data_IF_449293800105
#
_entry.id   IF_449293800105
#
_cell.length_a   1.000
_cell.length_b   1.000
_cell.length_c   1.000
_cell.angle_alpha   90.00
_cell.angle_beta   90.00
_cell.angle_gamma   90.00
#
_symmetry.space_group_name_H-M   'P 1'
#
loop_
_entity.id
_entity.type
_entity.pdbx_description
1 polymer ?
#
# COMPACT_ATOMS: atom_id res chain seq x y z
N UNK A 1 21.84 6.23 -9.97
CA UNK A 1 21.00 5.67 -8.73
C UNK A 1 20.65 6.64 -7.73
N UNK A 2 19.25 7.53 -7.93
CA UNK A 2 18.98 8.47 -6.90
C UNK A 2 17.97 7.59 -5.93
N UNK A 3 18.16 6.60 -5.44
CA UNK A 3 17.13 6.12 -4.27
C UNK A 3 16.81 7.06 -3.17
N UNK A 4 15.38 7.36 -3.42
CA UNK A 4 14.95 8.56 -2.07
C UNK A 4 13.78 7.84 -1.02
N UNK A 5 13.84 8.12 -0.19
CA UNK A 5 12.76 8.50 0.62
C UNK A 5 11.73 9.33 0.35
N UNK A 6 10.50 8.47 0.64
CA UNK A 6 9.23 9.62 -0.11
C UNK A 6 8.11 9.00 0.51
N UNK A 7 7.33 9.88 0.74
CA UNK A 7 6.15 9.69 1.02
C UNK A 7 5.03 9.63 -0.55
N UNK A 8 4.41 8.52 -1.02
CA UNK A 8 3.82 8.79 -2.08
C UNK A 8 2.18 8.37 -1.30
N UNK A 9 1.61 8.81 -2.60
CA UNK A 9 0.08 9.00 -1.96
C UNK A 9 -0.80 8.31 -3.67
N UNK A 10 -1.19 7.70 -3.22
CA UNK A 10 -2.22 7.56 -4.94
C UNK A 10 -3.14 6.33 -4.67
N UNK A 11 -3.64 5.75 -6.10
CA UNK A 11 -4.59 5.19 -5.72
C UNK A 11 -4.91 3.61 -6.19
N UNK A 12 -4.88 2.54 -5.49
CA UNK A 12 -4.43 1.05 -5.74
C UNK A 12 -5.15 0.43 -7.27
N UNK A 13 -4.34 0.47 -8.00
CA UNK A 13 -4.76 0.40 -9.56
C UNK A 13 -4.76 -1.30 -9.86
N UNK A 14 -3.65 -2.19 -9.32
CA UNK A 14 -3.78 -3.50 -9.22
C UNK A 14 -3.08 -4.19 -7.95
N UNK A 15 -3.40 -5.09 -7.57
CA UNK A 15 -2.53 -6.08 -6.67
C UNK A 15 -1.84 -7.16 -7.64
N UNK A 16 -0.74 -7.03 -6.99
CA UNK A 16 0.91 -8.08 -6.94
C UNK A 16 0.66 -9.29 -5.88
N UNK A 17 1.57 -10.47 -6.25
CA UNK A 17 1.40 -11.10 -4.73
C UNK A 17 2.53 -10.19 -3.83
N UNK A 18 3.55 -9.79 -3.91
CA UNK A 18 4.38 -8.67 -3.21
C UNK A 18 3.97 -7.50 -2.96
N UNK A 19 2.42 -6.95 -3.43
CA UNK A 19 2.20 -5.47 -3.00
C UNK A 19 1.03 -4.51 -4.26
N UNK A 20 1.52 -4.10 -4.92
CA UNK A 20 0.61 -3.67 -5.71
C UNK A 20 0.46 -2.50 -6.91
N UNK A 21 0.27 -2.15 -7.82
CA UNK A 21 0.84 -0.84 -8.64
C UNK A 21 -0.09 0.26 -8.17
N UNK A 22 -0.14 1.38 -7.40
CA UNK A 22 -0.73 2.69 -7.62
C UNK A 22 -0.70 3.61 -8.90
N UNK A 23 -1.47 4.33 -8.84
CA UNK A 23 -1.32 5.13 -9.79
C UNK A 23 -1.67 6.88 -8.78
N UNK A 24 0.13 7.22 -8.91
CA UNK A 24 0.01 8.74 -7.99
C UNK A 24 -0.62 9.58 -8.17
N UNK A 25 -1.57 10.08 -6.89
CA UNK A 25 -2.21 11.68 -7.90
C UNK A 25 -1.53 12.44 -8.58
N UNK A 26 -0.37 12.87 -9.04
CA UNK A 26 0.25 13.32 -9.45
C UNK A 26 -0.23 12.82 -11.33
N UNK A 27 -0.85 13.49 -12.29
CA UNK A 27 -0.86 13.23 -13.73
C UNK A 27 0.73 13.47 -14.48
N UNK A 28 1.82 14.15 -13.99
CA UNK A 28 2.91 13.83 -14.53
C UNK A 28 3.85 12.59 -14.11
N UNK A 29 3.45 11.75 -13.21
CA UNK A 29 3.99 10.71 -12.47
C UNK A 29 3.33 9.40 -13.24
N UNK A 30 4.09 8.49 -13.65
CA UNK A 30 3.92 7.41 -14.04
C UNK A 30 3.16 6.18 -12.86
N UNK A 31 2.90 5.39 -13.26
CA UNK A 31 2.34 4.58 -12.17
C UNK A 31 3.52 3.56 -11.34
N UNK A 32 3.16 3.28 -9.78
CA UNK A 32 4.32 3.21 -8.92
C UNK A 32 4.01 1.85 -8.60
N UNK A 33 4.99 0.84 -8.76
CA UNK A 33 4.92 -0.58 -7.88
C UNK A 33 5.26 -0.51 -6.72
N UNK A 34 4.69 -0.57 -5.75
CA UNK A 34 4.40 -0.51 -4.27
C UNK A 34 5.26 -2.16 -3.89
N UNK A 35 6.19 -2.29 -3.68
CA UNK A 35 6.50 -3.54 -3.13
C UNK A 35 6.58 -3.73 -1.41
N UNK A 36 5.71 -4.35 -0.59
CA UNK A 36 5.74 -4.39 1.11
C UNK A 36 6.33 -5.44 1.54
N UNK A 37 6.92 -5.54 2.94
CA UNK A 37 7.48 -6.79 3.53
C UNK A 37 6.69 -7.09 4.60
N UNK A 38 6.89 -8.21 5.34
CA UNK A 38 6.41 -8.39 6.48
C UNK A 38 6.86 -7.28 7.92
N UNK A 39 8.25 -6.46 7.53
CA UNK A 39 8.21 -5.29 8.22
C UNK A 39 7.39 -3.93 8.05
N UNK A 40 6.27 -4.03 7.06
CA UNK A 40 5.49 -3.04 6.66
C UNK A 40 4.47 -2.68 7.44
N UNK A 41 4.47 -1.87 8.09
CA UNK A 41 3.33 -1.35 9.14
C UNK A 41 1.90 -0.99 8.38
N UNK A 42 0.44 -1.35 8.37
CA UNK A 42 -0.58 -1.14 7.95
C UNK A 42 -1.19 -0.75 8.57
N UNK A 43 -2.07 0.49 8.05
CA UNK A 43 -2.43 1.30 9.40
C UNK A 43 -4.24 2.17 8.48
N UNK A 44 -4.93 2.00 8.74
CA UNK A 44 -6.19 2.98 8.54
C UNK A 44 -5.88 4.06 8.93
N UNK A 45 -7.85 5.00 8.30
CA UNK A 45 -7.26 6.47 8.32
C UNK A 45 -7.28 6.93 9.88
N UNK A 46 -8.01 5.85 10.83
CA UNK A 46 -7.88 6.38 12.17
C UNK A 46 -6.73 5.79 12.90
N UNK A 47 -5.74 5.19 11.88
CA UNK A 47 -4.28 4.62 12.99
C UNK A 47 -4.96 3.24 13.60
N UNK A 48 -5.99 2.43 13.25
CA UNK A 48 -5.79 0.87 13.35
C UNK A 48 -4.83 0.21 12.92
N UNK A 49 -4.23 -0.80 13.08
CA UNK A 49 -3.81 -1.65 12.66
C UNK A 49 -4.24 -2.53 11.53
N UNK A 50 -4.26 -2.94 10.33
CA UNK A 50 -4.57 -3.41 9.40
C UNK A 50 -3.84 -4.43 8.94
N UNK A 51 -4.39 -5.23 7.76
CA UNK A 51 -3.40 -6.09 6.95
C UNK A 51 -3.58 -6.09 5.76
N UNK A 52 -2.41 -6.11 4.76
CA UNK A 52 -2.21 -6.02 3.72
C UNK A 52 -3.47 -6.78 2.63
N UNK A 53 -4.27 -7.34 2.47
CA UNK A 53 -5.75 -8.29 2.64
C UNK A 53 -6.67 -7.62 2.72
N UNK A 54 -6.64 -6.46 3.39
CA UNK A 54 -8.08 -5.03 3.50
C UNK A 54 -7.55 -4.18 2.49
N UNK A 55 -6.40 -4.13 1.81
CA UNK A 55 -6.00 -3.16 0.58
C UNK A 55 -6.34 -4.13 -0.74
N UNK A 56 -7.36 -3.00 -0.88
CA UNK A 56 -7.82 -3.36 -2.62
C UNK A 56 -7.91 -2.49 -3.07
N UNK A 57 -8.54 -3.21 -4.91
CA UNK A 57 -8.15 -1.84 -6.10
C UNK A 57 -9.72 -0.96 -5.88
N UNK A 58 -8.61 0.36 -6.08
CA UNK A 58 -9.32 1.22 -6.00
C UNK A 58 -9.23 2.08 -4.84
N UNK A 59 -8.39 1.76 -3.67
CA UNK A 59 -7.99 2.36 -2.10
C UNK A 59 -7.53 3.36 -2.43
N UNK A 60 -7.61 4.50 -1.61
CA UNK A 60 -6.70 5.59 -1.70
C UNK A 60 -5.66 5.08 -0.46
N UNK A 61 -4.67 4.90 -0.97
CA UNK A 61 -3.37 4.48 0.51
C UNK A 61 -1.63 5.59 0.03
N UNK A 62 -1.55 6.14 1.60
CA UNK A 62 -0.17 6.71 1.40
C UNK A 62 0.97 5.24 1.97
N UNK A 63 1.67 5.59 1.32
CA UNK A 63 3.33 4.57 1.28
C UNK A 63 4.19 5.37 1.61
N UNK A 64 4.86 4.94 2.70
CA UNK A 64 6.26 5.60 3.25
C UNK A 64 6.93 4.29 2.48
N UNK A 65 8.08 4.71 2.03
CA UNK A 65 9.43 3.90 1.47
C UNK A 65 10.47 4.53 0.80
N UNK A 66 11.29 3.59 0.57
CA UNK A 66 12.58 4.15 -0.56
C UNK A 66 12.07 4.13 -1.77
N UNK A 67 11.98 5.24 -2.99
CA UNK A 67 11.70 4.97 -3.92
C UNK A 67 12.76 4.76 -5.17
N UNK A 68 13.16 3.92 -6.10
CA UNK A 68 13.76 3.64 -6.97
C UNK A 68 12.81 4.40 -8.31
N UNK A 69 13.48 5.19 -8.49
CA UNK A 69 13.17 6.32 -10.17
C UNK A 69 13.58 5.51 -11.29
N UNK A 70 14.87 4.51 -11.24
CA UNK A 70 15.29 3.89 -12.72
C UNK A 70 13.82 2.90 -12.71
N UNK A 71 13.44 1.97 -11.37
CA UNK A 71 12.37 0.95 -11.76
C UNK A 71 11.23 1.30 -11.76
N UNK A 72 11.20 2.56 -11.41
CA UNK A 72 9.72 2.70 -10.83
C UNK A 72 9.03 2.78 -9.79
N UNK A 73 9.69 1.84 -8.19
CA UNK A 73 9.12 0.64 -7.63
C UNK A 73 9.84 1.27 -6.66
N UNK A 74 8.96 1.09 -5.63
CA UNK A 74 8.86 1.87 -4.08
C UNK A 74 9.08 0.81 -2.79
N UNK A 75 10.67 0.24 -2.47
CA UNK A 75 10.85 -0.70 -1.43
C UNK A 75 11.04 -0.15 -0.12
N UNK A 76 11.10 -1.01 0.37
CA UNK A 76 12.02 -0.69 1.81
C UNK A 76 10.45 0.13 2.59
N UNK A 77 9.04 -1.02 2.40
CA UNK A 77 7.88 0.21 2.69
C UNK A 77 7.65 0.18 3.93
N UNK A 78 8.22 1.30 5.01
CA UNK A 78 8.44 1.17 6.71
C UNK A 78 6.59 1.53 6.72
N UNK A 79 5.34 2.40 6.12
CA UNK A 79 4.21 2.46 6.70
C UNK A 79 3.42 2.27 5.41
N UNK A 80 2.04 1.82 5.60
CA UNK A 80 1.25 2.03 4.33
C UNK A 80 -0.21 2.51 5.40
N UNK A 81 -0.44 3.66 4.82
CA UNK A 81 -1.96 4.30 5.54
C UNK A 81 -2.78 4.06 4.64
N UNK A 82 -4.53 3.47 4.55
CA UNK A 82 -5.46 3.15 4.08
C UNK A 82 -6.46 4.70 4.16
N UNK A 83 -6.70 4.71 3.20
CA UNK A 83 -7.62 6.47 3.48
C UNK A 83 -8.97 6.41 2.79
N UNK A 84 -9.41 4.94 2.35
CA UNK A 84 -10.51 4.54 1.23
C UNK A 84 -11.76 4.21 2.65
N UNK A 85 -11.18 3.33 3.80
CA UNK A 85 -11.88 2.10 4.26
C UNK A 85 -12.82 3.18 5.83
N UNK A 86 -14.14 3.40 5.58
CA UNK A 86 -14.80 3.41 6.84
C UNK A 86 -14.32 2.26 8.03
N UNK A 87 -14.57 2.00 8.96
CA UNK A 87 -13.81 1.09 10.05
C UNK A 87 -14.96 -0.23 9.85
N UNK A 88 -14.86 -0.97 8.72
CA UNK A 88 -15.73 -2.04 9.36
C UNK A 88 -14.26 -3.09 8.75
N UNK A 89 -13.68 -4.12 10.17
CA UNK A 89 -12.72 -4.59 10.07
C UNK A 89 -13.27 -6.23 9.34
N UNK A 90 -13.49 -6.33 8.19
CA UNK A 90 -13.44 -7.59 7.37
C UNK A 90 -13.38 -8.48 8.58
N UNK A 91 -13.97 -9.35 9.48
CA UNK A 91 -13.69 -10.62 10.55
C UNK A 91 -12.89 -11.12 9.48
N UNK A 92 -11.94 -11.74 9.93
CA UNK A 92 -11.60 -12.74 8.91
C UNK A 92 -12.33 -14.08 10.19
N UNK A 93 -13.49 -14.40 8.88
CA UNK A 93 -14.14 -15.52 8.88
C UNK A 93 -12.81 -16.77 9.41
N UNK A 94 -12.79 -16.90 10.82
CA UNK A 94 -11.72 -17.99 10.75
C UNK A 94 -12.78 -19.45 10.15
N UNK A 95 -12.63 -19.90 9.63
CA UNK A 95 -12.83 -21.46 9.07
C UNK A 95 -12.85 -22.67 10.09
N UNK A 96 -14.22 -22.48 10.78
CA UNK A 96 -14.21 -24.07 11.97
C UNK A 96 -14.15 -25.33 10.86
N UNK A 97 -13.27 -25.93 11.61
CA UNK A 97 -12.98 -26.96 11.24
C UNK A 97 -13.77 -28.32 10.87
N UNK A 98 -13.54 -29.50 10.12
CA UNK A 98 -13.96 -30.64 10.60
C UNK A 98 -12.58 -31.69 10.65
#
# INVERSE_FOLDING_TARGET
>A
MQKRFGVFMGVVKSLTGSGWVMGTVSEKRADQTVTVSSSTEFENRKGETIVQSDILIGHRVRVKGLWDREANTVTEVSQVKDFNLPVVSATPTATPTP
#
